data_IF_154031619577
#
_entry.id   IF_154031619577
#
_cell.length_a   1.000
_cell.length_b   1.000
_cell.length_c   1.000
_cell.angle_alpha   90.00
_cell.angle_beta   90.00
_cell.angle_gamma   90.00
#
_symmetry.space_group_name_H-M   'P 1'
#
loop_
_entity.id
_entity.type
_entity.pdbx_description
1 polymer ?
#
# COMPACT_ATOMS: atom_id res chain seq x y z
N UNK A 1 51.01 12.97 -84.20
CA UNK A 1 50.13 12.15 -84.14
C UNK A 1 50.06 12.10 -82.13
N UNK A 2 51.11 11.75 -81.36
CA UNK A 2 51.12 10.85 -80.13
C UNK A 2 50.86 12.27 -79.32
N UNK A 3 51.21 13.65 -79.87
CA UNK A 3 50.98 14.65 -79.06
C UNK A 3 49.36 15.04 -79.26
N UNK A 4 48.69 14.56 -80.18
CA UNK A 4 47.29 15.01 -80.35
C UNK A 4 46.45 14.37 -79.38
N UNK A 5 47.12 12.96 -79.13
CA UNK A 5 46.81 11.98 -78.94
C UNK A 5 46.69 12.23 -76.75
N UNK A 6 48.10 13.04 -76.16
CA UNK A 6 48.35 13.46 -74.88
C UNK A 6 47.32 14.67 -75.12
N UNK A 7 47.01 15.43 -75.24
CA UNK A 7 46.21 16.58 -75.62
C UNK A 7 45.08 16.47 -75.20
N UNK A 8 44.26 15.15 -76.61
CA UNK A 8 43.20 15.09 -76.20
C UNK A 8 42.55 14.05 -74.90
N UNK A 9 43.82 13.46 -74.30
CA UNK A 9 43.45 12.66 -72.68
C UNK A 9 43.08 13.90 -71.95
N UNK A 10 43.89 15.07 -71.46
CA UNK A 10 44.41 15.63 -70.46
C UNK A 10 42.71 16.77 -70.54
N UNK A 11 42.49 17.27 -72.02
CA UNK A 11 41.25 17.69 -72.21
C UNK A 11 40.21 17.13 -71.92
N UNK A 12 40.27 15.89 -71.98
CA UNK A 12 38.73 15.06 -71.61
C UNK A 12 39.03 14.17 -70.46
N UNK A 13 40.52 14.34 -69.59
CA UNK A 13 40.70 13.28 -68.22
C UNK A 13 38.96 13.00 -67.62
N UNK A 14 38.28 14.26 -67.23
CA UNK A 14 37.56 14.24 -66.15
C UNK A 14 36.18 13.09 -67.33
N UNK A 15 35.79 13.58 -68.20
CA UNK A 15 34.69 12.57 -69.01
C UNK A 15 34.86 11.14 -69.21
N UNK A 16 36.87 10.66 -69.16
CA UNK A 16 37.28 9.56 -69.51
C UNK A 16 36.91 9.00 -68.06
N UNK A 17 37.30 9.32 -67.05
CA UNK A 17 37.02 8.81 -65.65
C UNK A 17 35.63 8.68 -65.21
N UNK A 18 34.91 9.79 -66.22
CA UNK A 18 33.22 9.30 -65.34
C UNK A 18 32.98 8.20 -66.47
N UNK A 19 33.47 8.03 -67.64
CA UNK A 19 32.62 7.04 -68.69
C UNK A 19 33.47 5.48 -67.78
N UNK A 20 34.66 5.48 -67.81
CA UNK A 20 35.15 4.34 -66.83
C UNK A 20 34.25 3.93 -65.83
N UNK A 21 33.88 5.12 -64.70
CA UNK A 21 33.02 4.78 -63.77
C UNK A 21 31.18 3.96 -64.22
N UNK A 22 30.75 5.18 -64.79
CA UNK A 22 29.58 4.38 -65.17
C UNK A 22 29.91 3.43 -66.24
N UNK A 23 30.98 2.66 -66.80
CA UNK A 23 31.08 1.82 -67.88
C UNK A 23 31.44 0.60 -66.59
N UNK A 24 31.97 0.90 -65.32
CA UNK A 24 31.83 -0.64 -64.20
C UNK A 24 30.79 -0.66 -63.55
N UNK A 25 30.35 0.53 -63.12
CA UNK A 25 28.46 0.27 -62.19
C UNK A 25 27.59 -0.71 -63.27
N UNK A 26 27.47 -1.56 -64.46
CA UNK A 26 26.33 -2.04 -64.40
C UNK A 26 26.37 -3.33 -63.65
N UNK A 27 27.33 -3.58 -63.30
CA UNK A 27 28.06 -4.92 -62.46
C UNK A 27 27.72 -5.07 -60.79
N UNK A 28 27.07 -3.90 -60.35
CA UNK A 28 26.75 -3.77 -59.20
C UNK A 28 25.38 -4.52 -58.95
N UNK A 29 25.81 -5.66 -58.54
CA UNK A 29 24.62 -6.45 -58.22
C UNK A 29 23.59 -5.58 -57.24
N UNK A 30 22.61 -4.76 -58.03
CA UNK A 30 21.55 -4.63 -56.91
C UNK A 30 20.66 -5.71 -56.80
N UNK A 31 20.40 -6.34 -55.49
CA UNK A 31 19.71 -7.22 -54.96
C UNK A 31 18.36 -6.68 -55.43
N UNK A 32 17.90 -7.91 -55.52
CA UNK A 32 16.30 -7.66 -55.54
C UNK A 32 15.77 -7.61 -54.42
N UNK A 33 15.24 -6.88 -53.99
CA UNK A 33 14.33 -6.41 -52.68
C UNK A 33 12.86 -6.67 -53.09
N UNK A 34 12.52 -6.39 -53.98
CA UNK A 34 10.81 -6.25 -54.44
C UNK A 34 9.65 -7.15 -53.99
N UNK A 35 10.78 -8.75 -53.60
CA UNK A 35 9.95 -9.65 -52.88
C UNK A 35 10.16 -9.07 -51.30
N UNK A 36 10.96 -9.09 -50.92
CA UNK A 36 10.85 -8.88 -48.93
C UNK A 36 9.95 -7.72 -49.42
N UNK A 37 9.63 -6.37 -50.07
CA UNK A 37 8.99 -5.36 -49.91
C UNK A 37 7.57 -5.69 -50.13
N UNK A 38 7.12 -6.31 -51.20
CA UNK A 38 5.83 -7.14 -51.47
C UNK A 38 5.22 -7.44 -50.17
N UNK A 39 6.27 -8.90 -49.72
CA UNK A 39 5.68 -9.36 -48.49
C UNK A 39 5.49 -8.66 -47.16
N UNK A 40 6.21 -7.62 -47.34
CA UNK A 40 6.45 -6.14 -45.86
C UNK A 40 5.22 -5.58 -45.76
N UNK A 41 4.89 -4.93 -47.13
CA UNK A 41 4.19 -3.63 -47.02
C UNK A 41 2.63 -3.95 -46.53
N UNK A 42 2.02 -5.10 -47.23
CA UNK A 42 0.51 -5.05 -46.84
C UNK A 42 0.70 -5.75 -45.08
N UNK A 43 1.46 -5.68 -44.40
CA UNK A 43 2.00 -6.03 -43.13
C UNK A 43 1.71 -4.94 -42.37
N UNK A 44 2.46 -4.14 -42.96
CA UNK A 44 2.95 -3.00 -42.51
C UNK A 44 1.55 -1.93 -42.00
N UNK A 45 1.11 -1.90 -43.59
CA UNK A 45 -0.84 -1.40 -43.70
C UNK A 45 -1.88 -1.66 -42.48
N UNK A 46 -1.56 -3.26 -42.28
CA UNK A 46 -2.38 -3.91 -41.82
C UNK A 46 -2.35 -3.69 -39.91
N UNK A 47 -0.90 -3.16 -39.74
CA UNK A 47 -0.93 -2.72 -38.31
C UNK A 47 -1.16 -1.76 -38.06
N UNK A 48 -1.52 -0.64 -39.18
CA UNK A 48 -1.46 0.92 -39.37
C UNK A 48 -2.91 1.21 -39.14
N UNK A 49 -4.02 -0.28 -39.94
CA UNK A 49 -5.23 -0.01 -39.38
C UNK A 49 -5.48 -0.36 -38.00
N UNK A 50 -4.94 -1.70 -37.36
CA UNK A 50 -5.42 -2.51 -35.87
C UNK A 50 -4.65 -1.46 -34.85
N UNK A 51 -3.67 -0.60 -34.76
CA UNK A 51 -3.23 0.25 -33.89
C UNK A 51 -4.26 1.76 -33.77
N UNK A 52 -5.22 2.21 -34.53
CA UNK A 52 -6.20 3.00 -34.35
C UNK A 52 -7.09 2.16 -33.65
N UNK A 53 -7.44 0.69 -33.91
CA UNK A 53 -8.61 0.02 -33.41
C UNK A 53 -8.39 -0.25 -31.62
N UNK A 54 -7.27 -0.60 -31.61
CA UNK A 54 -6.59 -0.75 -30.06
C UNK A 54 -6.79 0.48 -29.20
N UNK A 55 -6.23 1.26 -29.73
CA UNK A 55 -6.36 2.78 -29.22
C UNK A 55 -7.91 3.54 -28.95
N UNK A 56 -8.86 3.24 -29.57
CA UNK A 56 -10.09 3.63 -29.64
C UNK A 56 -11.02 2.55 -29.76
N UNK A 57 -11.09 1.58 -28.35
CA UNK A 57 -11.14 0.90 -27.97
C UNK A 57 -12.21 1.19 -26.99
N UNK A 58 -13.64 1.20 -27.44
CA UNK A 58 -14.69 2.03 -26.39
C UNK A 58 -14.96 1.31 -25.46
N UNK A 59 -14.39 0.06 -25.33
CA UNK A 59 -14.65 -0.70 -24.04
C UNK A 59 -13.29 0.15 -23.14
N UNK A 60 -12.45 0.22 -23.68
CA UNK A 60 -11.18 0.83 -22.57
C UNK A 60 -11.54 2.24 -21.94
N UNK A 61 -11.99 3.32 -23.13
CA UNK A 61 -12.42 4.57 -22.82
C UNK A 61 -13.50 4.38 -21.47
N UNK A 62 -14.09 3.41 -21.68
CA UNK A 62 -15.54 3.25 -20.71
C UNK A 62 -14.87 2.85 -19.48
N UNK A 63 -13.87 1.96 -19.53
CA UNK A 63 -13.10 1.31 -17.99
C UNK A 63 -12.74 2.38 -18.02
N UNK A 64 -11.72 3.43 -18.44
CA UNK A 64 -10.58 4.55 -18.02
C UNK A 64 -11.91 5.76 -17.26
N UNK A 65 -13.12 5.83 -17.76
CA UNK A 65 -14.17 6.69 -17.02
C UNK A 65 -14.79 6.27 -15.74
N UNK A 66 -14.93 4.75 -15.59
CA UNK A 66 -15.71 3.94 -14.32
C UNK A 66 -14.21 4.12 -13.41
N UNK A 67 -12.64 4.37 -13.37
CA UNK A 67 -12.20 4.07 -12.70
C UNK A 67 -11.91 5.60 -12.35
N UNK A 68 -11.87 6.44 -12.54
CA UNK A 68 -11.81 7.95 -12.47
C UNK A 68 -13.06 8.28 -11.97
N UNK A 69 -14.15 8.15 -12.15
CA UNK A 69 -15.28 8.09 -10.93
C UNK A 69 -15.36 7.21 -10.14
N UNK A 70 -14.80 5.75 -9.86
CA UNK A 70 -14.09 5.03 -8.40
C UNK A 70 -13.40 6.18 -7.73
N UNK A 71 -12.28 6.35 -8.19
CA UNK A 71 -11.52 7.11 -7.39
C UNK A 71 -11.49 8.52 -7.00
N UNK A 72 -12.65 9.45 -7.57
CA UNK A 72 -13.28 10.25 -6.86
C UNK A 72 -14.23 10.17 -5.89
N UNK A 73 -15.24 9.18 -5.89
CA UNK A 73 -15.81 8.23 -5.05
C UNK A 73 -14.95 7.94 -3.66
N UNK A 74 -13.88 6.94 -4.28
CA UNK A 74 -12.87 6.76 -2.57
C UNK A 74 -12.42 7.76 -1.93
N UNK A 75 -12.10 8.64 -2.92
CA UNK A 75 -11.61 10.19 -2.05
C UNK A 75 -12.86 11.56 -0.95
N UNK A 76 -13.98 11.02 -1.73
CA UNK A 76 -15.06 12.13 -1.08
C UNK A 76 -14.85 10.91 0.35
N UNK A 77 -14.99 9.71 0.22
CA UNK A 77 -15.56 9.22 1.18
C UNK A 77 -14.70 8.55 2.15
N UNK A 78 -13.46 8.90 2.11
CA UNK A 78 -11.96 8.88 2.73
C UNK A 78 -12.05 10.79 3.33
N UNK A 79 -12.53 11.28 3.02
CA UNK A 79 -12.84 12.77 3.76
C UNK A 79 -13.69 12.48 4.67
N UNK A 80 -14.70 12.01 4.11
CA UNK A 80 -16.36 11.80 5.11
C UNK A 80 -15.51 10.77 6.63
N UNK A 81 -14.67 9.81 6.01
CA UNK A 81 -13.98 8.85 7.34
C UNK A 81 -12.81 9.99 8.30
N UNK A 82 -12.34 10.36 7.58
CA UNK A 82 -11.94 11.96 8.24
C UNK A 82 -12.63 12.48 9.39
N UNK A 83 -13.56 13.14 8.45
CA UNK A 83 -14.13 13.74 9.83
C UNK A 83 -14.74 13.71 10.41
N UNK A 84 -15.75 11.84 10.38
CA UNK A 84 -16.73 11.75 11.19
C UNK A 84 -15.67 11.14 12.25
N UNK A 85 -14.01 10.95 12.56
CA UNK A 85 -13.15 10.32 13.25
C UNK A 85 -12.71 11.65 14.33
N UNK A 86 -12.59 12.64 13.36
CA UNK A 86 -12.47 14.39 14.32
C UNK A 86 -13.54 14.22 15.40
N UNK A 87 -14.98 13.89 14.52
CA UNK A 87 -16.28 14.03 15.65
C UNK A 87 -15.98 13.56 16.91
N UNK A 88 -15.87 11.95 16.81
CA UNK A 88 -15.73 10.75 17.11
C UNK A 88 -14.65 11.26 18.67
N UNK A 89 -13.45 11.70 18.44
CA UNK A 89 -12.65 11.96 19.04
C UNK A 89 -12.93 13.24 19.79
N UNK A 90 -13.56 14.21 19.30
CA UNK A 90 -14.64 15.46 19.74
C UNK A 90 -14.96 14.98 20.97
N UNK A 91 -16.51 13.95 21.26
CA UNK A 91 -17.13 13.52 21.60
C UNK A 91 -16.71 12.57 22.87
N UNK A 92 -15.45 11.90 22.29
CA UNK A 92 -14.50 11.51 23.69
C UNK A 92 -14.06 12.16 24.61
N UNK A 93 -13.28 13.06 24.11
CA UNK A 93 -13.30 14.35 24.88
C UNK A 93 -13.98 15.07 25.72
N UNK A 94 -14.87 15.26 25.33
CA UNK A 94 -15.96 15.98 26.01
C UNK A 94 -16.81 15.34 26.64
N UNK A 95 -16.72 13.40 26.80
CA UNK A 95 -17.44 12.39 27.67
C UNK A 95 -16.33 12.40 28.88
N UNK A 96 -15.20 12.20 28.54
CA UNK A 96 -13.43 12.11 29.56
C UNK A 96 -14.05 13.42 30.49
N UNK A 97 -14.11 14.33 29.76
CA UNK A 97 -14.66 15.94 30.70
C UNK A 97 -15.15 16.03 31.64
N UNK A 98 -16.62 15.67 30.96
CA UNK A 98 -18.11 15.09 31.87
C UNK A 98 -17.57 13.98 33.13
N UNK A 99 -16.84 12.89 32.52
CA UNK A 99 -16.44 12.03 34.04
C UNK A 99 -15.39 12.31 34.56
N UNK A 100 -14.59 13.49 34.57
CA UNK A 100 -13.73 13.95 35.27
C UNK A 100 -14.81 14.98 36.28
N UNK A 101 -15.36 15.57 35.83
CA UNK A 101 -16.22 16.69 36.76
C UNK A 101 -17.25 15.87 37.94
N UNK A 102 -18.24 14.64 36.94
CA UNK A 102 -19.06 14.12 37.91
C UNK A 102 -17.74 13.50 39.11
N UNK A 103 -17.03 12.74 38.63
CA UNK A 103 -16.09 12.42 40.11
C UNK A 103 -15.40 13.18 40.98
N UNK A 104 -15.19 14.77 40.37
CA UNK A 104 -14.91 15.93 41.31
C UNK A 104 -16.33 15.86 42.37
N UNK A 105 -17.07 16.53 41.88
CA UNK A 105 -18.66 16.70 42.33
C UNK A 105 -18.76 15.67 43.55
N UNK A 106 -18.63 13.97 43.42
CA UNK A 106 -18.94 12.85 43.93
C UNK A 106 -17.94 13.49 45.20
N UNK A 107 -16.63 13.31 45.37
CA UNK A 107 -15.59 13.23 45.95
C UNK A 107 -16.04 14.82 47.14
N UNK A 108 -16.19 16.03 46.67
CA UNK A 108 -16.70 17.00 46.86
C UNK A 108 -18.32 16.86 47.66
N UNK A 109 -18.84 15.68 47.59
CA UNK A 109 -19.97 15.56 48.41
C UNK A 109 -19.66 14.32 49.73
N UNK A 110 -18.58 13.90 49.83
CA UNK A 110 -17.81 12.69 51.09
C UNK A 110 -17.31 13.68 52.01
N UNK A 111 -16.27 14.90 51.33
CA UNK A 111 -15.62 15.65 52.20
C UNK A 111 -16.72 16.28 53.28
N UNK A 112 -18.05 16.90 52.80
CA UNK A 112 -18.74 17.66 53.84
C UNK A 112 -19.30 16.77 54.55
N UNK A 113 -19.44 15.43 54.54
CA UNK A 113 -20.12 14.29 55.43
C UNK A 113 -19.04 13.55 56.49
N UNK A 114 -17.76 14.12 57.25
CA UNK A 114 -16.54 14.08 57.83
C UNK A 114 -16.41 15.03 58.55
N UNK A 115 -16.94 16.19 58.40
CA UNK A 115 -17.09 17.37 59.23
C UNK A 115 -18.20 17.34 60.15
N UNK A 116 -19.38 16.86 60.28
CA UNK A 116 -20.14 16.76 61.13
C UNK A 116 -20.65 15.70 62.33
N UNK A 117 -18.99 15.37 62.43
CA UNK A 117 -19.08 14.13 63.56
C UNK A 117 -17.92 15.15 64.54
N UNK A 118 -17.67 15.91 64.11
CA UNK A 118 -16.36 16.57 65.47
C UNK A 118 -16.86 17.67 66.16
N UNK A 119 -18.34 17.81 66.72
CA UNK A 119 -18.44 18.78 67.71
C UNK A 119 -19.43 18.36 68.68
N UNK A 120 -19.70 16.71 69.43
CA UNK A 120 -19.98 16.66 70.90
C UNK A 120 -19.69 15.20 71.08
N UNK A 121 -18.30 15.64 71.68
CA UNK A 121 -18.36 14.26 72.77
C UNK A 121 -17.17 14.79 73.81
N UNK A 122 -17.16 15.56 74.79
CA UNK A 122 -16.16 16.45 75.98
C UNK A 122 -16.99 16.15 77.02
N UNK A 123 -16.42 14.70 77.58
CA UNK A 123 -16.22 15.04 78.89
C UNK A 123 -16.63 13.10 79.71
N UNK A 124 -15.20 12.64 80.14
CA UNK A 124 -15.26 11.80 81.41
C UNK A 124 -15.91 10.51 81.59
N UNK A 125 -14.56 9.38 81.57
CA UNK A 125 -14.04 8.89 82.84
C UNK A 125 -14.61 7.25 82.84
N UNK A 126 -13.88 6.36 82.71
CA UNK A 126 -13.13 5.22 83.63
C UNK A 126 -13.92 3.64 83.66
N UNK A 127 -13.62 2.76 82.67
CA UNK A 127 -12.75 2.06 83.95
C UNK A 127 -12.28 0.46 83.16
N UNK A 128 -11.36 0.05 83.29
CA UNK A 128 -10.54 -1.18 83.16
C UNK A 128 -10.82 -2.26 82.05
N UNK A 129 -9.94 -3.18 82.12
CA UNK A 129 -8.70 -4.29 81.66
C UNK A 129 -8.73 -4.37 80.12
N UNK A 130 -7.26 -4.09 80.07
CA UNK A 130 -6.50 -5.70 79.73
C UNK A 130 -6.88 -6.19 78.35
N UNK A 131 -5.88 -6.05 77.20
CA UNK A 131 -4.98 -7.73 77.41
C UNK A 131 -4.30 -7.26 75.66
N UNK A 132 -3.17 -7.64 75.91
CA UNK A 132 -2.74 -7.92 74.56
C UNK A 132 -2.48 -7.43 73.08
N UNK A 133 -1.63 -6.78 72.78
CA UNK A 133 -0.66 -7.32 71.23
C UNK A 133 -1.01 -8.00 70.12
N UNK A 134 -0.81 -7.61 69.10
CA UNK A 134 0.58 -8.19 68.68
C UNK A 134 0.07 -7.71 67.02
N UNK A 135 0.62 -6.28 66.65
CA UNK A 135 2.32 -6.15 65.26
C UNK A 135 1.82 -6.88 64.51
N UNK A 136 2.15 -7.11 62.62
CA UNK A 136 2.88 -5.35 62.76
C UNK A 136 2.55 -5.92 60.96
N UNK A 137 2.39 -5.14 60.03
CA UNK A 137 3.59 -4.77 58.89
C UNK A 137 2.65 -5.18 57.20
N UNK A 138 1.92 -3.90 57.08
CA UNK A 138 2.48 -3.78 55.55
C UNK A 138 4.06 -3.60 55.41
N UNK A 139 4.47 -3.43 53.97
CA UNK A 139 4.03 -3.17 52.62
C UNK A 139 4.14 -3.48 51.43
N UNK A 140 3.60 -3.24 50.43
CA UNK A 140 3.97 -3.04 48.61
C UNK A 140 4.58 -3.88 47.78
N UNK A 141 4.55 -3.73 46.70
CA UNK A 141 5.05 -3.52 45.50
C UNK A 141 5.36 -4.78 44.29
N UNK A 142 4.99 -4.12 42.81
CA UNK A 142 5.32 -4.10 41.94
C UNK A 142 5.95 -4.88 41.09
N UNK A 143 6.04 -4.74 39.43
CA UNK A 143 6.66 -4.87 38.29
C UNK A 143 7.12 -6.20 37.58
N UNK A 144 6.52 -6.56 36.64
CA UNK A 144 7.03 -6.06 35.47
C UNK A 144 8.39 -6.62 34.81
N UNK A 145 8.68 -7.29 33.98
CA UNK A 145 9.61 -8.09 32.52
C UNK A 145 8.77 -8.30 31.24
N UNK A 146 9.05 -7.42 30.55
CA UNK A 146 10.00 -6.97 29.87
C UNK A 146 11.06 -8.31 29.09
N UNK A 147 11.55 -8.48 28.15
CA UNK A 147 11.06 -7.55 26.50
C UNK A 147 11.44 -8.63 25.43
N UNK A 148 11.54 -8.41 24.51
CA UNK A 148 12.79 -8.00 23.28
C UNK A 148 12.13 -7.24 22.15
N UNK A 149 13.03 -6.39 21.63
CA UNK A 149 12.70 -5.25 20.88
C UNK A 149 13.65 -5.51 20.06
N UNK A 150 13.52 -5.13 18.61
CA UNK A 150 13.47 -3.75 17.76
C UNK A 150 14.64 -5.09 16.24
N UNK A 151 14.16 -4.23 15.38
CA UNK A 151 13.73 -2.89 14.57
C UNK A 151 12.41 -2.55 13.30
N UNK A 152 11.73 -1.38 13.85
CA UNK A 152 11.28 -0.69 13.02
C UNK A 152 11.30 -0.67 11.39
N UNK A 153 10.28 -1.18 10.54
CA UNK A 153 9.84 -0.32 9.37
C UNK A 153 8.09 -0.18 9.42
N UNK A 154 7.73 1.57 9.69
CA UNK A 154 6.65 1.73 9.45
C UNK A 154 6.18 1.89 8.27
N UNK A 155 4.97 0.95 7.48
CA UNK A 155 4.72 0.59 6.31
C UNK A 155 5.09 -0.22 6.01
N UNK A 156 3.93 -1.50 6.47
CA UNK A 156 3.90 -2.89 6.01
C UNK A 156 2.79 -3.77 6.96
N UNK A 157 1.66 -3.51 6.85
CA UNK A 157 0.79 -4.30 7.39
C UNK A 157 1.21 -6.01 7.08
N UNK A 158 1.41 -6.63 7.71
CA UNK A 158 1.79 -8.55 7.13
C UNK A 158 0.52 -9.13 6.19
N UNK A 159 0.93 -8.78 5.05
CA UNK A 159 -0.53 -9.29 3.68
C UNK A 159 -0.68 -10.86 4.28
N UNK A 160 -1.50 -11.44 4.75
CA UNK A 160 -2.41 -12.66 4.73
C UNK A 160 -3.31 -12.85 3.43
N UNK A 161 -3.37 -14.06 3.17
CA UNK A 161 -4.16 -14.61 2.60
C UNK A 161 -5.09 -15.36 3.14
N UNK A 162 -6.47 -15.40 1.93
CA UNK A 162 -7.61 -16.71 3.00
C UNK A 162 -8.44 -16.95 1.56
N UNK A 163 -9.72 -17.93 1.85
CA UNK A 163 -10.69 -18.03 1.38
C UNK A 163 -12.31 -17.86 1.72
N UNK A 164 -13.20 -16.96 1.10
CA UNK A 164 -14.38 -16.97 2.02
C UNK A 164 -14.80 -17.99 3.02
N UNK A 165 -15.06 -19.39 2.22
CA UNK A 165 -14.94 -20.26 3.26
C UNK A 165 -14.03 -21.39 4.22
N UNK A 166 -12.71 -20.66 4.05
CA UNK A 166 -11.51 -21.35 4.48
C UNK A 166 -11.54 -20.61 6.38
N UNK A 167 -11.41 -21.52 7.33
CA UNK A 167 -10.87 -21.41 8.61
C UNK A 167 -10.04 -20.46 9.26
N UNK A 168 -8.49 -20.77 7.98
CA UNK A 168 -7.37 -20.08 8.67
C UNK A 168 -7.23 -19.62 7.74
N UNK A 169 -5.82 -18.29 8.40
CA UNK A 169 -5.15 -17.60 7.31
C UNK A 169 -4.19 -18.09 7.20
N UNK A 170 -3.30 -17.45 5.56
CA UNK A 170 -1.77 -17.57 5.30
C UNK A 170 -1.23 -16.74 5.62
N UNK A 171 -0.04 -16.78 5.49
CA UNK A 171 1.26 -15.99 5.62
C UNK A 171 1.60 -16.05 4.23
N UNK A 172 1.28 -17.11 3.20
CA UNK A 172 1.91 -17.20 1.86
C UNK A 172 0.86 -18.04 0.98
N UNK A 173 0.70 -17.12 -0.27
CA UNK A 173 0.05 -17.34 -1.29
C UNK A 173 -0.41 -18.80 -1.92
N UNK A 174 0.83 -19.54 -2.06
CA UNK A 174 1.10 -20.87 -2.63
C UNK A 174 1.14 -21.93 -1.49
N UNK A 175 0.97 -21.76 -0.01
CA UNK A 175 0.64 -22.45 0.75
C UNK A 175 -0.18 -24.29 0.23
N UNK A 176 0.35 -25.13 0.32
CA UNK A 176 -0.32 -26.53 -0.57
C UNK A 176 -2.18 -26.61 0.12
N UNK A 177 -2.53 -26.04 1.11
CA UNK A 177 -3.99 -25.97 1.57
C UNK A 177 -4.74 -24.96 0.99
N UNK A 178 -4.29 -24.07 0.47
CA UNK A 178 -4.60 -22.59 -0.08
C UNK A 178 -5.10 -22.64 -1.54
N UNK A 179 -3.67 -23.38 -2.14
CA UNK A 179 -3.59 -22.97 -3.45
C UNK A 179 -4.53 -23.77 -4.60
N UNK A 180 -5.30 -24.82 -3.76
CA UNK A 180 -7.08 -25.59 -4.32
C UNK A 180 -7.73 -24.69 -4.36
N UNK A 181 -8.16 -23.60 -3.84
CA UNK A 181 -8.83 -22.67 -3.69
C UNK A 181 -9.16 -21.75 -5.31
N UNK A 182 -10.34 -22.33 -5.83
CA UNK A 182 -10.38 -21.32 -6.95
C UNK A 182 -10.77 -19.58 -6.73
N UNK A 183 -10.43 -19.39 -5.83
CA UNK A 183 -10.44 -17.87 -5.45
C UNK A 183 -9.84 -17.59 -4.36
N UNK A 184 -8.61 -16.72 -4.47
CA UNK A 184 -7.81 -16.27 -3.13
C UNK A 184 -7.96 -14.68 -2.94
N UNK A 185 -8.18 -14.21 -1.61
CA UNK A 185 -8.51 -12.87 -1.12
C UNK A 185 -6.81 -12.94 -0.45
N UNK A 186 -6.66 -11.52 -0.45
CA UNK A 186 -5.37 -10.66 0.39
C UNK A 186 -6.00 -9.36 0.66
N UNK A 187 -4.55 -9.32 1.92
CA UNK A 187 -4.81 -8.20 2.76
C UNK A 187 -4.15 -8.65 3.92
N UNK A 188 -4.77 -7.38 5.46
CA UNK A 188 -4.47 -7.38 6.78
C UNK A 188 -5.16 -8.63 7.33
N UNK A 189 -4.87 -9.39 8.54
CA UNK A 189 -4.89 -10.62 9.17
C UNK A 189 -6.64 -9.79 9.37
N UNK A 190 -6.88 -8.22 9.60
CA UNK A 190 -8.43 -7.96 10.28
C UNK A 190 -8.92 -7.77 9.04
N UNK A 191 -8.69 -7.71 7.89
CA UNK A 191 -10.09 -7.89 6.61
C UNK A 191 -10.05 -9.30 6.73
N UNK A 192 -9.35 -9.85 6.59
CA UNK A 192 -9.60 -11.73 6.79
C UNK A 192 -10.59 -12.14 7.46
N UNK A 193 -10.69 -11.15 8.23
CA UNK A 193 -11.63 -11.86 9.74
C UNK A 193 -11.55 -13.15 10.43
N UNK A 194 -10.50 -13.34 10.37
CA UNK A 194 -9.77 -15.30 10.73
C UNK A 194 -8.64 -14.76 11.92
N UNK A 195 -9.09 -15.62 12.85
CA UNK A 195 -8.28 -15.96 13.82
C UNK A 195 -7.11 -16.98 13.74
N UNK A 196 -7.42 -18.12 13.32
CA UNK A 196 -6.96 -19.48 12.99
C UNK A 196 -5.88 -19.21 12.01
N UNK A 197 -4.32 -19.47 12.35
CA UNK A 197 -3.35 -19.02 11.48
C UNK A 197 -2.85 -20.52 10.78
N UNK A 198 -2.71 -20.32 9.27
CA UNK A 198 -2.50 -22.27 8.81
C UNK A 198 -1.46 -23.28 9.91
N UNK A 199 -1.64 -24.01 10.00
CA UNK A 199 -0.48 -24.72 10.53
C UNK A 199 0.79 -25.28 9.46
N UNK A 200 0.60 -25.28 8.39
CA UNK A 200 0.96 -25.22 7.28
C UNK A 200 2.26 -24.42 6.88
N UNK A 201 1.91 -22.72 6.48
CA UNK A 201 2.59 -21.51 6.61
C UNK A 201 2.42 -20.67 7.57
N UNK A 202 2.02 -20.94 8.62
CA UNK A 202 1.99 -19.57 9.68
C UNK A 202 3.16 -19.78 10.58
N UNK A 203 3.35 -21.47 10.87
CA UNK A 203 4.53 -22.11 12.16
C UNK A 203 6.28 -21.58 11.86
#
# INVERSE_FOLDING_TARGET
MIKEIIKFIKTHKIALILALILGILPNLMVKDYSKEFNEVAPKVDELEYKIPALKNNTELKSIQEEVDKLQNENNDLSKEVEDKQKELDNLRAKKEEQAKIAQEESKKSEENSKNKAIENSNSISDNNSKNTNKSSGDPSNLANSSGDSTPKTAGSGEIVYWTSGGKSYHKRSNCTTLKRSKKIYSGTQAESGKSDPCNVCCR
#
